data_IF_013953799723
#
_entry.id   IF_013953799723
#
_cell.length_a   1.000
_cell.length_b   1.000
_cell.length_c   1.000
_cell.angle_alpha   90.00
_cell.angle_beta   90.00
_cell.angle_gamma   90.00
#
_symmetry.space_group_name_H-M   'P 1'
#
loop_
_entity.id
_entity.type
_entity.pdbx_description
1 polymer ?
#
# COMPACT_ATOMS: atom_id res chain seq x y z
N UNK A 1 -12.53 3.22 -9.41
CA UNK A 1 -11.37 1.57 -8.83
C UNK A 1 -10.96 1.66 -7.14
N UNK A 2 -9.88 1.96 -7.63
CA UNK A 2 -8.84 1.85 -6.82
C UNK A 2 -8.48 2.86 -5.38
N UNK A 3 -9.22 4.43 -5.60
CA UNK A 3 -9.36 5.54 -5.28
C UNK A 3 -10.57 4.66 -3.94
N UNK A 4 -11.92 4.64 -4.83
CA UNK A 4 -13.21 4.58 -4.15
C UNK A 4 -12.49 3.15 -3.13
N UNK A 5 -12.16 2.29 -3.51
CA UNK A 5 -11.60 1.21 -2.76
C UNK A 5 -10.92 1.19 -1.22
N UNK A 6 -9.83 2.04 -1.48
CA UNK A 6 -9.04 2.96 -0.56
C UNK A 6 -9.87 3.25 0.30
N UNK A 7 -10.25 4.43 -0.11
CA UNK A 7 -11.02 5.09 1.04
C UNK A 7 -12.24 4.70 1.53
N UNK A 8 -13.00 3.46 1.22
CA UNK A 8 -13.87 2.42 1.82
C UNK A 8 -12.64 1.56 3.01
N UNK A 9 -11.33 0.97 2.76
CA UNK A 9 -10.95 0.79 3.92
C UNK A 9 -10.38 1.78 4.83
N UNK A 10 -9.96 3.00 4.39
CA UNK A 10 -9.85 4.33 5.69
C UNK A 10 -10.86 4.24 6.48
N UNK A 11 -11.95 4.50 5.42
CA UNK A 11 -13.37 4.73 6.73
C UNK A 11 -14.05 3.98 7.80
N UNK A 12 -13.53 2.85 7.20
CA UNK A 12 -14.04 1.32 8.03
C UNK A 12 -12.47 1.09 9.01
N UNK A 13 -11.55 1.38 8.46
CA UNK A 13 -10.31 0.98 9.66
C UNK A 13 -9.59 2.07 10.15
N UNK A 14 -10.15 3.57 10.02
CA UNK A 14 -9.56 4.69 10.91
C UNK A 14 -8.06 4.93 10.85
N UNK A 15 -7.32 4.24 9.62
CA UNK A 15 -6.22 4.10 9.90
C UNK A 15 -5.16 5.27 9.14
N UNK A 16 -4.68 6.06 9.44
CA UNK A 16 -3.84 7.33 9.11
C UNK A 16 -2.48 6.53 8.69
N UNK A 17 -1.52 7.62 7.85
CA UNK A 17 -0.24 7.54 7.28
C UNK A 17 0.61 7.37 8.69
N UNK A 18 1.45 6.66 8.64
CA UNK A 18 2.21 6.02 9.53
C UNK A 18 1.70 5.19 10.92
N UNK A 19 0.55 4.51 10.21
CA UNK A 19 0.14 3.87 11.35
C UNK A 19 0.59 2.45 11.48
N UNK A 20 1.21 2.22 10.95
CA UNK A 20 1.72 0.49 10.18
C UNK A 20 0.89 -0.32 10.12
N UNK A 21 -0.11 0.22 9.07
CA UNK A 21 -1.14 -0.65 8.38
C UNK A 21 -1.13 -1.14 6.58
N UNK A 22 -1.76 -1.81 5.86
CA UNK A 22 -1.88 -1.70 4.39
C UNK A 22 -2.61 -0.66 3.96
N UNK A 23 -2.67 0.63 4.67
CA UNK A 23 -3.29 1.63 4.06
C UNK A 23 -1.71 2.86 3.62
N UNK A 24 -0.68 2.35 4.33
CA UNK A 24 0.64 2.91 4.28
C UNK A 24 0.88 1.87 2.85
N UNK A 25 0.34 1.39 2.11
CA UNK A 25 0.39 1.18 0.68
C UNK A 25 -0.41 1.35 0.07
N UNK A 26 -1.46 0.95 0.20
CA UNK A 26 -2.82 1.42 -0.45
C UNK A 26 -3.00 3.35 -0.85
N UNK A 27 -2.59 3.83 -0.35
CA UNK A 27 -2.41 5.26 -0.26
C UNK A 27 -1.41 5.83 -1.09
N UNK A 28 0.06 5.20 -1.39
CA UNK A 28 0.82 5.78 -2.45
C UNK A 28 0.53 4.76 -3.07
N UNK A 29 -0.09 3.58 -3.66
CA UNK A 29 -0.11 3.10 -4.79
C UNK A 29 -1.46 4.10 -5.42
N UNK A 30 -2.55 4.58 -5.10
CA UNK A 30 -3.68 5.33 -5.69
C UNK A 30 -3.22 6.88 -6.18
N UNK A 31 -2.21 7.11 -5.61
CA UNK A 31 -1.59 8.42 -6.07
C UNK A 31 -0.70 7.83 -7.13
N UNK A 32 0.20 6.76 -7.15
CA UNK A 32 0.79 6.54 -8.15
C UNK A 32 0.41 6.43 -9.75
N UNK A 33 -0.65 5.41 -9.26
CA UNK A 33 -2.28 5.30 -10.21
C UNK A 33 -2.62 7.19 -11.16
N UNK A 34 -2.74 7.68 -9.92
CA UNK A 34 -3.01 8.94 -9.91
C UNK A 34 -2.65 9.50 -11.32
N UNK A 35 -1.28 9.66 -10.69
CA UNK A 35 -0.14 10.34 -11.64
C UNK A 35 0.44 9.93 -12.59
N UNK A 36 -0.03 8.64 -12.97
CA UNK A 36 0.03 7.63 -14.38
C UNK A 36 -0.65 8.01 -14.82
N UNK A 37 -2.13 8.18 -14.59
CA UNK A 37 -3.16 8.64 -15.49
C UNK A 37 -3.05 10.18 -16.01
N UNK A 38 -2.61 11.28 -14.86
CA UNK A 38 -2.40 12.80 -15.59
C UNK A 38 -1.47 12.47 -16.52
N UNK A 39 -0.31 11.22 -16.97
CA UNK A 39 0.73 11.77 -17.74
C UNK A 39 0.37 11.02 -18.56
N UNK A 40 -0.92 10.05 -18.91
CA UNK A 40 -1.38 9.43 -20.15
C UNK A 40 -0.75 8.33 -20.29
N UNK A 41 -0.02 7.87 -19.17
CA UNK A 41 0.64 6.23 -19.32
C UNK A 41 0.05 5.28 -19.63
N UNK A 42 0.37 4.32 -20.29
CA UNK A 42 -0.75 2.76 -20.69
C UNK A 42 -0.96 2.16 -19.41
N UNK A 43 -1.49 1.24 -19.20
CA UNK A 43 -2.14 0.51 -18.38
C UNK A 43 -1.11 -0.30 -18.21
N UNK A 44 -0.28 -1.20 -18.76
CA UNK A 44 0.88 -2.13 -17.76
C UNK A 44 1.70 -1.67 -17.66
N UNK A 45 1.99 0.07 -18.10
CA UNK A 45 3.10 0.70 -17.03
C UNK A 45 3.13 1.15 -16.22
N UNK A 46 1.59 2.08 -16.11
CA UNK A 46 1.04 2.49 -14.54
C UNK A 46 1.08 1.33 -13.89
N UNK A 47 0.59 0.43 -13.96
CA UNK A 47 0.12 -1.13 -12.92
C UNK A 47 2.02 -1.45 -12.62
N UNK A 48 2.69 -1.91 -13.47
CA UNK A 48 4.35 -1.81 -13.01
C UNK A 48 4.73 -0.58 -11.72
N UNK A 49 4.67 0.79 -12.18
CA UNK A 49 4.94 1.86 -11.67
C UNK A 49 4.45 1.73 -10.21
N UNK A 50 2.72 1.40 -10.33
CA UNK A 50 2.67 1.22 -8.74
C UNK A 50 2.99 -0.47 -8.37
N UNK A 51 3.45 -0.80 -8.94
CA UNK A 51 3.82 -2.07 -8.00
C UNK A 51 5.11 -1.66 -7.30
N UNK A 52 5.76 -1.21 -7.85
CA UNK A 52 7.27 -1.03 -7.50
C UNK A 52 7.00 0.23 -5.88
N UNK A 53 6.13 1.08 -6.56
CA UNK A 53 6.13 1.98 -5.61
C UNK A 53 5.05 1.34 -3.59
N UNK A 54 4.50 0.25 -4.14
CA UNK A 54 3.87 -0.83 -3.70
C UNK A 54 4.76 -1.58 -2.69
N UNK A 55 5.74 -2.21 -3.25
CA UNK A 55 7.45 -2.50 -2.97
C UNK A 55 7.17 -1.47 -1.41
N UNK A 56 8.11 -0.56 -2.03
CA UNK A 56 8.92 0.46 -1.66
C UNK A 56 8.10 0.99 -0.19
N UNK A 57 6.40 1.05 -0.45
CA UNK A 57 5.73 1.43 0.36
C UNK A 57 5.47 0.26 2.01
N UNK A 58 5.36 -0.63 1.53
CA UNK A 58 5.45 -2.41 2.32
C UNK A 58 6.85 -2.24 3.26
N UNK A 59 7.79 -2.28 2.78
CA UNK A 59 9.13 -2.05 3.37
C UNK A 59 9.23 -0.79 3.92
N UNK A 60 8.80 0.52 3.68
CA UNK A 60 8.94 1.50 4.46
C UNK A 60 7.97 0.77 5.84
N UNK A 61 7.13 0.47 6.04
CA UNK A 61 5.98 0.18 7.18
C UNK A 61 7.14 -0.66 8.26
N UNK A 62 8.52 -1.12 7.71
CA UNK A 62 9.55 -1.85 8.85
C UNK A 62 9.81 -0.65 9.85
N UNK A 63 10.02 0.52 9.60
CA UNK A 63 10.33 1.45 10.87
C UNK A 63 9.34 1.77 11.66
N UNK A 64 8.39 1.57 10.99
CA UNK A 64 7.03 2.09 11.84
C UNK A 64 6.53 1.75 13.47
N UNK A 65 6.15 2.39 14.14
CA UNK A 65 5.45 1.80 15.35
C UNK A 65 4.05 1.72 15.21
N UNK A 66 3.76 0.74 15.38
CA UNK A 66 1.69 0.26 14.90
C UNK A 66 1.24 1.27 16.04
N UNK A 67 0.29 1.58 15.63
CA UNK A 67 -0.95 2.37 16.28
C UNK A 67 -1.78 1.76 15.92
N UNK A 68 -2.53 0.56 15.09
CA UNK A 68 -3.72 0.11 14.83
C UNK A 68 -3.52 -1.15 14.66
N UNK A 69 -4.48 -2.01 14.94
CA UNK A 69 -4.73 -3.58 14.25
C UNK A 69 -4.02 -4.34 15.74
N UNK A 70 -3.90 -5.72 15.76
CA UNK A 70 -2.94 -6.41 16.82
C UNK A 70 -1.78 -6.16 16.82
N UNK A 71 -1.09 -5.53 16.25
CA UNK A 71 0.75 -5.23 16.18
C UNK A 71 0.57 -4.16 17.36
N UNK A 72 -0.51 -3.20 17.04
CA UNK A 72 -0.19 -1.88 18.20
C UNK A 72 0.22 -2.63 19.57
N UNK A 73 -0.29 -3.19 19.94
CA UNK A 73 -0.34 -4.09 21.23
C UNK A 73 1.05 -4.32 21.70
N UNK A 74 1.90 -4.38 20.89
CA UNK A 74 3.56 -4.48 21.19
C UNK A 74 4.32 -3.21 21.35
N UNK A 75 3.91 -2.23 21.56
CA UNK A 75 4.19 -0.59 21.37
C UNK A 75 5.54 -0.53 20.75
N UNK A 76 6.55 -0.24 20.89
CA UNK A 76 8.10 -0.10 20.63
C UNK A 76 8.26 -1.47 20.12
N UNK A 77 7.84 -2.71 20.34
CA UNK A 77 8.30 -4.18 19.90
C UNK A 77 7.95 -3.93 18.53
N UNK A 78 6.87 -3.71 18.21
CA UNK A 78 6.59 -3.24 16.37
C UNK A 78 7.01 -2.98 15.53
N UNK A 79 8.28 -1.48 15.60
CA UNK A 79 9.21 -1.37 15.33
C UNK A 79 10.19 -2.56 14.73
N UNK A 80 11.06 -2.28 13.70
CA UNK A 80 11.66 -3.59 12.64
C UNK A 80 11.03 -4.06 12.43
N UNK A 81 9.61 -4.71 12.56
CA UNK A 81 8.76 -5.74 11.68
C UNK A 81 7.98 -4.89 10.61
N UNK A 82 7.88 -6.11 9.34
CA UNK A 82 7.08 -5.52 7.94
C UNK A 82 5.76 -5.71 8.68
N UNK A 83 4.82 -5.04 8.31
CA UNK A 83 3.30 -5.25 7.99
C UNK A 83 3.02 -6.16 7.58
N UNK A 84 2.19 -7.23 7.60
CA UNK A 84 1.56 -8.26 6.70
C UNK A 84 0.68 -8.09 6.07
N UNK A 85 0.13 -7.07 6.35
CA UNK A 85 -1.47 -6.47 5.70
C UNK A 85 -0.65 -5.56 4.51
N UNK A 86 0.42 -5.20 4.94
CA UNK A 86 1.05 -4.00 3.60
C UNK A 86 1.28 -4.67 2.78
N UNK A 87 2.59 -6.09 3.13
CA UNK A 87 2.99 -6.93 2.39
C UNK A 87 1.98 -7.48 1.09
N UNK A 88 1.14 -7.90 1.68
CA UNK A 88 0.08 -8.23 1.19
C UNK A 88 -0.62 -7.90 0.00
N UNK A 89 -0.75 -6.20 0.27
CA UNK A 89 -1.36 -5.51 -0.66
C UNK A 89 -0.26 -5.06 -1.97
N UNK A 90 1.10 -5.30 -1.33
CA UNK A 90 2.35 -5.38 -2.36
C UNK A 90 2.16 -6.73 -2.96
N UNK A 91 1.80 -7.80 -3.16
CA UNK A 91 1.82 -8.67 -3.38
C UNK A 91 1.12 -9.04 -4.62
N UNK A 92 -0.62 -8.35 -4.24
CA UNK A 92 -1.87 -7.98 -5.16
C UNK A 92 -1.36 -7.23 -5.86
N UNK A 93 -0.42 -6.08 -6.27
CA UNK A 93 -0.13 -5.36 -7.14
C UNK A 93 0.80 -5.73 -7.84
N UNK A 94 2.04 -6.29 -7.20
CA UNK A 94 3.00 -7.54 -8.15
C UNK A 94 2.24 -8.39 -8.76
N UNK A 95 1.16 -8.67 -8.74
CA UNK A 95 0.44 -9.64 -9.64
C UNK A 95 -0.77 -9.14 -10.61
N UNK A 96 -1.16 -7.90 -9.86
CA UNK A 96 -1.79 -7.11 -11.05
C UNK A 96 -0.76 -6.77 -12.41
N UNK A 97 -0.04 -5.84 -11.70
CA UNK A 97 0.94 -5.87 -12.97
C UNK A 97 1.31 -6.87 -14.02
N UNK A 98 1.89 -8.50 -13.16
CA UNK A 98 1.95 -9.21 -14.11
C UNK A 98 0.85 -9.74 -15.43
N UNK A 99 -0.56 -9.52 -14.74
CA UNK A 99 -1.81 -10.00 -15.47
C UNK A 99 -1.83 -8.78 -16.30
N UNK A 100 -1.23 -7.34 -16.29
CA UNK A 100 -1.44 -6.52 -17.01
C UNK A 100 -0.49 -6.75 -18.08
N UNK A 101 0.61 -7.81 -18.54
CA UNK A 101 1.57 -7.85 -19.44
C UNK A 101 0.75 -8.89 -20.20
N UNK A 102 -0.25 -9.14 -20.11
CA UNK A 102 -0.91 -10.08 -21.17
C UNK A 102 -1.94 -9.93 -22.08
#
# INVERSE_FOLDING_TARGET
MFRDGVDGVISRGKAEPGDKTMCDVWVPVVESLRQSSEQNLSVPVALEAASRIAESAAQSTITMQARKGRASYLGERSIGHQDPGATSVMFMMQMLALAAKE
#
